data_IF_067684021935
#
_entry.id   IF_067684021935
#
_cell.length_a   1.000
_cell.length_b   1.000
_cell.length_c   1.000
_cell.angle_alpha   90.00
_cell.angle_beta   90.00
_cell.angle_gamma   90.00
#
_symmetry.space_group_name_H-M   'P 1'
#
loop_
_entity.id
_entity.type
_entity.pdbx_description
1 polymer ?
#
# COMPACT_ATOMS: atom_id res chain seq x y z
N UNK A 1 44.42 46.87 28.00
CA UNK A 1 42.97 46.98 28.54
C UNK A 1 42.51 46.87 26.87
N UNK A 2 41.98 46.00 26.22
CA UNK A 2 41.62 44.96 25.43
C UNK A 2 39.61 45.28 25.45
N UNK A 3 39.06 45.74 25.15
CA UNK A 3 37.73 46.17 25.03
C UNK A 3 37.02 45.03 24.16
N UNK A 4 36.84 43.51 24.16
CA UNK A 4 36.80 42.85 23.06
C UNK A 4 34.92 42.80 22.74
N UNK A 5 34.76 42.97 21.32
CA UNK A 5 33.90 43.67 21.05
C UNK A 5 32.69 42.17 20.74
N UNK A 6 31.90 42.42 21.41
CA UNK A 6 30.56 41.36 21.39
C UNK A 6 29.75 41.13 19.89
N UNK A 7 30.20 40.25 19.29
CA UNK A 7 30.00 40.05 18.01
C UNK A 7 28.24 39.90 17.72
N UNK A 8 27.91 40.32 17.08
CA UNK A 8 26.63 40.47 15.94
C UNK A 8 26.27 39.29 16.16
N UNK A 9 25.27 38.18 16.25
CA UNK A 9 24.71 37.09 16.11
C UNK A 9 23.39 37.47 16.34
N UNK A 10 22.89 37.34 14.54
CA UNK A 10 21.62 37.36 14.45
C UNK A 10 20.60 36.84 15.62
N UNK A 11 19.68 37.30 16.34
CA UNK A 11 18.78 36.48 17.13
C UNK A 11 18.06 35.88 15.94
N UNK A 12 18.36 35.72 14.71
CA UNK A 12 16.96 35.29 14.12
C UNK A 12 16.95 33.20 14.62
N UNK A 13 18.09 33.01 14.92
CA UNK A 13 17.80 31.29 15.37
C UNK A 13 17.04 31.05 16.96
N UNK A 14 17.39 32.08 17.57
CA UNK A 14 16.07 32.01 18.85
C UNK A 14 15.04 32.28 18.67
N UNK A 15 14.60 33.37 17.63
CA UNK A 15 12.96 33.66 17.76
C UNK A 15 12.73 32.54 16.69
N UNK A 16 13.23 31.82 15.79
CA UNK A 16 13.06 30.85 14.90
C UNK A 16 12.60 29.59 15.76
N UNK A 17 13.78 29.20 16.86
CA UNK A 17 13.64 28.02 17.83
C UNK A 17 12.19 28.36 18.63
N UNK A 18 11.96 29.69 19.66
CA UNK A 18 10.65 30.02 20.02
C UNK A 18 9.42 29.97 19.39
N UNK A 19 9.66 30.35 17.76
CA UNK A 19 8.72 30.52 17.02
C UNK A 19 8.04 28.64 16.93
N UNK A 20 8.86 28.10 16.68
CA UNK A 20 8.88 26.27 16.56
C UNK A 20 8.37 26.00 17.62
N UNK A 21 8.94 26.20 19.09
CA UNK A 21 8.42 25.81 20.12
C UNK A 21 7.09 26.36 20.26
N UNK A 22 6.63 27.44 20.34
CA UNK A 22 5.29 28.44 20.43
C UNK A 22 4.26 27.75 19.49
N UNK A 23 4.67 27.00 18.12
CA UNK A 23 3.60 26.33 16.69
C UNK A 23 3.27 24.96 17.27
N UNK A 24 4.68 24.49 17.49
CA UNK A 24 3.92 22.75 18.10
C UNK A 24 3.67 22.29 18.99
N UNK A 25 3.40 23.26 20.08
CA UNK A 25 3.33 22.80 21.47
C UNK A 25 1.49 22.72 21.78
N UNK A 26 0.66 21.97 22.35
CA UNK A 26 1.33 20.49 22.67
C UNK A 26 1.36 19.47 21.53
N UNK A 27 1.01 19.59 20.35
CA UNK A 27 0.71 18.61 19.50
C UNK A 27 2.03 17.48 19.14
N UNK A 28 3.56 18.16 19.15
CA UNK A 28 4.62 17.46 18.67
C UNK A 28 5.11 15.87 20.02
N UNK A 29 4.56 16.42 21.10
CA UNK A 29 5.05 15.18 21.98
C UNK A 29 3.92 14.54 22.35
N UNK A 30 2.67 14.30 22.04
CA UNK A 30 1.73 13.47 22.25
C UNK A 30 1.79 11.90 21.68
N UNK A 31 2.22 11.25 22.64
CA UNK A 31 2.11 9.73 22.12
C UNK A 31 0.64 9.30 21.09
N UNK A 32 0.91 8.77 19.76
CA UNK A 32 -0.05 8.44 18.81
C UNK A 32 -1.27 8.19 19.66
N UNK A 33 -1.46 7.31 20.54
CA UNK A 33 -2.81 7.07 21.43
C UNK A 33 -3.37 8.02 22.06
N UNK A 34 -2.08 8.78 22.16
CA UNK A 34 -3.30 10.20 23.15
C UNK A 34 -3.55 10.83 21.99
N UNK A 35 -3.51 11.43 20.99
CA UNK A 35 -3.81 12.18 19.51
C UNK A 35 -4.99 11.95 19.50
N UNK A 36 -5.40 10.52 19.31
CA UNK A 36 -6.85 10.57 18.64
C UNK A 36 -7.86 10.84 19.77
N UNK A 37 -8.25 11.19 20.91
CA UNK A 37 -9.19 12.27 21.53
C UNK A 37 -8.69 13.32 21.18
N UNK A 38 -7.44 13.98 21.26
CA UNK A 38 -7.60 15.46 21.25
C UNK A 38 -7.73 16.20 19.70
N UNK A 39 -8.67 15.04 18.43
CA UNK A 39 -8.70 15.66 17.64
C UNK A 39 -10.00 15.23 17.24
N UNK A 40 -10.69 14.70 17.83
CA UNK A 40 -12.27 14.16 17.93
C UNK A 40 -13.28 15.15 17.65
N UNK A 41 -12.49 15.50 16.44
CA UNK A 41 -13.55 16.65 15.89
C UNK A 41 -13.77 15.91 14.59
N UNK A 42 -15.11 15.72 14.26
CA UNK A 42 -15.89 14.79 13.32
C UNK A 42 -15.00 15.71 12.33
N UNK A 43 -13.30 15.06 11.36
CA UNK A 43 -13.28 15.73 10.21
C UNK A 43 -14.41 15.76 8.89
N UNK A 44 -13.83 16.60 8.59
CA UNK A 44 -15.27 16.85 7.37
C UNK A 44 -15.11 15.31 6.35
N UNK A 45 -15.85 14.90 5.28
CA UNK A 45 -15.66 13.78 4.75
C UNK A 45 -14.81 14.30 3.52
N UNK A 46 -13.31 13.66 3.50
CA UNK A 46 -12.45 13.81 2.68
C UNK A 46 -13.06 13.71 1.13
N UNK A 47 -12.97 14.57 0.07
CA UNK A 47 -13.27 14.51 -0.94
C UNK A 47 -11.91 14.69 -2.08
N UNK A 48 -12.22 13.69 -3.10
CA UNK A 48 -11.14 13.43 -4.21
C UNK A 48 -11.46 14.80 -5.07
N UNK A 49 -10.17 15.93 -4.82
CA UNK A 49 -10.23 16.85 -6.44
C UNK A 49 -9.43 17.04 -7.59
N UNK A 50 -9.38 15.49 -7.96
CA UNK A 50 -8.66 15.05 -8.76
C UNK A 50 -6.71 15.37 -8.78
N UNK A 51 -5.99 15.17 -9.89
CA UNK A 51 -6.95 15.62 -11.29
C UNK A 51 -7.33 14.22 -12.19
N UNK A 52 -8.59 14.92 -12.45
CA UNK A 52 -9.19 13.72 -13.59
C UNK A 52 -8.89 13.50 -15.04
N UNK A 53 -7.70 14.13 -14.63
CA UNK A 53 -7.59 13.98 -16.72
C UNK A 53 -5.88 13.59 -16.92
N UNK A 54 -5.60 13.21 -15.81
CA UNK A 54 -4.54 12.31 -15.90
C UNK A 54 -4.01 10.95 -15.21
N UNK A 55 -3.97 10.50 -16.52
CA UNK A 55 -4.05 8.70 -16.02
C UNK A 55 -2.83 8.07 -15.04
N UNK A 56 -3.23 7.03 -13.99
CA UNK A 56 -1.75 6.45 -13.49
C UNK A 56 -1.79 5.05 -14.27
N UNK A 57 -0.78 4.80 -13.72
CA UNK A 57 -0.89 3.08 -14.40
C UNK A 57 -1.32 1.87 -13.85
N UNK A 58 -2.16 1.41 -14.66
CA UNK A 58 -2.72 0.15 -14.25
C UNK A 58 -2.00 -1.37 -14.91
N UNK A 59 -1.41 -1.82 -13.61
CA UNK A 59 -0.54 -3.15 -13.47
C UNK A 59 -1.84 -4.35 -14.62
N UNK A 60 -3.25 -4.61 -13.72
CA UNK A 60 -3.85 -5.46 -14.40
C UNK A 60 -5.81 -4.75 -14.43
N UNK A 61 -6.19 -5.75 -15.24
CA UNK A 61 -7.57 -5.77 -15.19
C UNK A 61 -8.24 -7.04 -15.41
N UNK A 62 -9.26 -7.19 -14.71
CA UNK A 62 -10.42 -8.52 -14.83
C UNK A 62 -11.78 -7.91 -14.95
N UNK A 63 -12.18 -8.59 -15.85
CA UNK A 63 -13.78 -8.59 -15.85
C UNK A 63 -14.60 -9.94 -15.51
N UNK A 64 -15.35 -9.90 -14.83
CA UNK A 64 -16.65 -10.83 -14.35
C UNK A 64 -16.62 -11.70 -15.08
N UNK A 65 -16.27 -13.39 -15.12
CA UNK A 65 -16.99 -13.67 -16.25
C UNK A 65 -18.33 -13.83 -16.39
N UNK A 66 -19.12 -14.06 -14.89
CA UNK A 66 -20.71 -13.81 -14.81
C UNK A 66 -21.31 -12.71 -15.25
N UNK A 67 -20.53 -11.41 -15.26
CA UNK A 67 -21.32 -10.39 -15.45
C UNK A 67 -20.08 -9.15 -15.80
N UNK A 68 -20.46 -9.01 -17.42
CA UNK A 68 -19.55 -7.95 -17.72
C UNK A 68 -19.22 -6.74 -17.86
N UNK A 69 -20.45 -6.10 -16.94
CA UNK A 69 -20.34 -4.70 -15.97
C UNK A 69 -19.59 -4.83 -14.53
N UNK A 70 -19.42 -5.96 -14.28
CA UNK A 70 -18.24 -5.66 -12.93
C UNK A 70 -16.68 -6.01 -13.57
N UNK A 71 -15.79 -5.22 -13.36
CA UNK A 71 -14.59 -4.96 -13.56
C UNK A 71 -13.61 -4.35 -12.72
N UNK A 72 -12.34 -4.81 -12.72
CA UNK A 72 -11.86 -5.04 -11.47
C UNK A 72 -10.39 -4.13 -12.29
N UNK A 73 -9.99 -3.20 -11.69
CA UNK A 73 -8.16 -3.17 -11.99
C UNK A 73 -7.66 -2.91 -10.73
N UNK A 74 -6.07 -2.90 -11.16
CA UNK A 74 -4.69 -2.83 -10.31
C UNK A 74 -4.02 -1.71 -11.01
N UNK A 75 -3.72 -0.85 -9.66
CA UNK A 75 -2.68 0.27 -9.88
C UNK A 75 -1.26 -0.24 -9.50
N UNK A 76 -0.37 0.46 -10.10
CA UNK A 76 0.99 0.70 -9.67
C UNK A 76 1.45 1.07 -8.73
N UNK A 77 0.71 2.19 -7.77
CA UNK A 77 0.30 2.96 -6.47
C UNK A 77 -0.49 3.46 -6.26
N UNK A 78 -1.93 2.42 -6.74
CA UNK A 78 -2.94 3.35 -6.46
C UNK A 78 -4.13 2.43 -5.71
N UNK A 79 -3.53 1.16 -5.39
CA UNK A 79 -4.21 -0.16 -5.02
C UNK A 79 -5.15 -0.64 -6.09
N UNK A 80 -6.77 -0.95 -5.81
CA UNK A 80 -7.43 -1.89 -6.14
C UNK A 80 -8.46 -0.88 -6.39
N UNK A 81 -9.40 -1.12 -7.73
CA UNK A 81 -10.52 0.06 -7.78
C UNK A 81 -11.83 -1.27 -8.57
N UNK A 82 -12.87 -1.17 -8.15
CA UNK A 82 -13.89 -2.06 -8.51
C UNK A 82 -14.93 -1.06 -9.21
N UNK A 83 -15.83 -1.40 -10.53
CA UNK A 83 -16.45 -0.96 -10.99
C UNK A 83 -17.67 -1.79 -11.43
N UNK A 84 -19.21 -1.20 -11.09
CA UNK A 84 -19.97 -2.48 -11.61
C UNK A 84 -20.89 -1.76 -12.58
N UNK A 85 -20.66 -0.95 -13.47
CA UNK A 85 -21.27 -0.41 -14.51
C UNK A 85 -20.36 -0.40 -15.74
N UNK A 86 -19.35 -1.00 -16.30
CA UNK A 86 -18.68 -1.55 -17.40
C UNK A 86 -17.35 -0.34 -17.68
N UNK A 87 -17.09 -0.23 -16.51
CA UNK A 87 -15.87 1.22 -15.99
C UNK A 87 -16.40 2.83 -16.30
N UNK A 88 -17.60 2.83 -16.53
CA UNK A 88 -18.03 4.26 -16.39
C UNK A 88 -18.26 4.83 -14.96
N UNK A 89 -17.95 4.23 -13.69
CA UNK A 89 -17.47 5.09 -12.72
C UNK A 89 -16.66 3.85 -11.77
N UNK A 90 -15.89 4.03 -10.93
CA UNK A 90 -15.26 3.78 -9.74
C UNK A 90 -15.27 3.66 -8.53
N UNK A 91 -15.00 2.77 -7.60
CA UNK A 91 -15.07 2.63 -6.20
C UNK A 91 -13.51 2.23 -6.08
N UNK A 92 -13.49 2.51 -4.80
CA UNK A 92 -11.85 2.41 -4.11
C UNK A 92 -12.26 1.21 -3.29
N UNK A 93 -11.25 -0.07 -3.75
CA UNK A 93 -11.68 -1.54 -3.09
C UNK A 93 -10.47 -1.85 -2.14
N UNK A 94 -9.38 -1.13 -2.35
CA UNK A 94 -8.50 -1.60 -1.51
C UNK A 94 -8.57 -0.72 -0.13
N UNK A 95 -8.45 -1.65 0.99
CA UNK A 95 -8.58 -0.92 2.18
C UNK A 95 -6.85 -0.35 2.63
N UNK A 96 -7.10 0.21 2.49
CA UNK A 96 -5.41 1.72 2.77
C UNK A 96 -5.05 1.20 4.31
N UNK A 97 -5.56 0.34 5.27
CA UNK A 97 -4.99 -0.30 6.17
C UNK A 97 -3.63 -0.99 5.84
N UNK A 98 -3.56 -1.79 4.70
CA UNK A 98 -2.67 -3.13 4.23
C UNK A 98 -1.00 -1.89 4.04
N UNK A 99 -0.19 -2.62 4.10
CA UNK A 99 1.13 -1.82 4.30
C UNK A 99 1.87 -1.66 2.56
N UNK A 100 0.73 -1.49 1.50
CA UNK A 100 1.24 -0.80 0.44
C UNK A 100 0.47 -0.94 -1.05
N UNK A 101 0.53 0.24 -1.52
CA UNK A 101 -0.69 0.28 -2.46
C UNK A 101 -0.04 0.24 -4.35
N UNK A 102 1.23 -0.91 -3.94
CA UNK A 102 1.49 -1.78 -5.60
C UNK A 102 0.91 -2.47 -5.51
N UNK A 103 0.16 -2.53 -6.33
CA UNK A 103 -0.46 -3.82 -7.08
C UNK A 103 -0.23 -4.13 -8.13
N UNK A 104 0.26 -5.40 -8.39
CA UNK A 104 1.26 -5.85 -9.56
C UNK A 104 0.29 -6.88 -10.46
N UNK A 105 -0.75 -7.51 -9.84
CA UNK A 105 -1.55 -8.50 -10.47
C UNK A 105 -3.15 -8.84 -9.47
N UNK A 106 -4.22 -9.15 -9.89
CA UNK A 106 -5.14 -9.61 -9.39
C UNK A 106 -5.82 -11.09 -10.04
N UNK A 107 -6.48 -11.97 -9.47
CA UNK A 107 -7.38 -12.92 -10.13
C UNK A 107 -8.67 -13.34 -9.59
N UNK A 108 -9.70 -13.75 -10.15
CA UNK A 108 -10.62 -14.13 -9.76
C UNK A 108 -10.30 -15.79 -9.35
N UNK A 109 -11.11 -15.89 -8.52
CA UNK A 109 -11.43 -17.55 -8.10
C UNK A 109 -12.55 -18.21 -9.01
N UNK A 110 -12.30 -19.30 -9.85
CA UNK A 110 -12.90 -19.09 -10.70
C UNK A 110 -14.27 -20.42 -9.99
N UNK A 111 -13.87 -21.04 -8.96
CA UNK A 111 -14.50 -22.05 -8.33
C UNK A 111 -15.46 -21.10 -7.10
N UNK A 112 -15.06 -20.07 -7.14
CA UNK A 112 -15.82 -19.18 -6.08
C UNK A 112 -16.08 -17.61 -6.56
N UNK A 113 -17.25 -17.72 -6.52
CA UNK A 113 -17.54 -16.29 -7.04
C UNK A 113 -17.79 -15.35 -6.48
N UNK A 114 -16.93 -14.43 -7.09
CA UNK A 114 -16.84 -13.08 -6.06
C UNK A 114 -15.68 -12.98 -5.24
N UNK A 115 -15.06 -14.34 -5.23
CA UNK A 115 -13.34 -14.04 -4.85
C UNK A 115 -12.46 -13.73 -4.98
N UNK A 116 -11.24 -13.07 -4.51
CA UNK A 116 -10.20 -12.31 -5.29
C UNK A 116 -8.99 -12.22 -4.92
N UNK A 117 -8.05 -12.66 -5.49
CA UNK A 117 -6.79 -12.44 -4.96
C UNK A 117 -5.84 -11.28 -5.55
N UNK A 118 -4.63 -10.39 -4.72
CA UNK A 118 -4.19 -9.50 -5.13
C UNK A 118 -3.17 -9.64 -4.90
N UNK A 119 -1.89 -9.55 -5.99
CA UNK A 119 -0.66 -10.12 -5.64
C UNK A 119 0.31 -8.60 -5.75
N UNK A 120 0.59 -8.34 -4.43
CA UNK A 120 1.32 -6.89 -4.57
C UNK A 120 2.86 -7.09 -4.87
N UNK A 121 3.23 -5.94 -5.34
CA UNK A 121 4.57 -5.61 -6.09
C UNK A 121 4.64 -5.50 -7.46
N UNK A 122 5.54 -5.01 -8.00
CA UNK A 122 5.11 -4.71 -9.30
C UNK A 122 6.10 -5.47 -10.49
N UNK A 123 5.79 -6.09 -11.37
CA UNK A 123 7.10 -7.29 -12.31
C UNK A 123 7.22 -6.65 -13.45
N UNK A 124 7.01 -5.32 -13.48
CA UNK A 124 7.21 -4.90 -14.87
C UNK A 124 8.24 -4.31 -14.94
N UNK A 125 9.52 -4.41 -14.18
CA UNK A 125 10.56 -3.44 -14.07
C UNK A 125 10.64 -2.22 -14.52
N UNK A 126 9.83 -1.42 -13.88
CA UNK A 126 9.97 0.38 -14.30
C UNK A 126 10.79 0.49 -13.60
N UNK A 127 11.36 1.90 -13.74
CA UNK A 127 12.15 2.73 -12.80
C UNK A 127 11.65 2.97 -11.53
N UNK A 128 10.39 3.21 -11.41
CA UNK A 128 9.57 3.39 -10.39
C UNK A 128 8.36 2.50 -9.80
N UNK A 129 8.51 0.99 -10.04
CA UNK A 129 8.79 -0.01 -9.16
C UNK A 129 8.82 -0.04 -8.08
N UNK A 130 7.83 -0.66 -6.96
CA UNK A 130 8.27 -1.01 -5.62
C UNK A 130 7.80 -2.18 -5.34
N UNK A 131 8.31 -3.21 -4.39
CA UNK A 131 8.41 -4.51 -4.13
C UNK A 131 6.76 -4.55 -3.28
N UNK A 132 6.12 -5.56 -3.26
CA UNK A 132 4.98 -5.74 -2.55
C UNK A 132 5.12 -6.35 -1.19
N UNK A 133 4.01 -6.61 -0.40
CA UNK A 133 3.82 -7.47 0.91
C UNK A 133 3.95 -9.03 0.39
N UNK A 134 2.89 -9.33 -0.32
CA UNK A 134 2.94 -10.77 -0.44
C UNK A 134 0.97 -11.00 -1.06
N UNK A 135 0.83 -11.98 -0.98
CA UNK A 135 -0.68 -12.39 -1.56
C UNK A 135 -2.09 -12.07 -0.75
N UNK A 136 -2.92 -11.40 -1.25
CA UNK A 136 -3.91 -11.05 -0.18
C UNK A 136 -5.15 -11.78 -1.14
N UNK A 137 -6.00 -12.01 -0.15
CA UNK A 137 -7.24 -12.32 -0.71
C UNK A 137 -8.95 -11.48 0.21
N UNK A 138 -9.51 -11.10 -1.15
CA UNK A 138 -11.30 -10.71 -0.41
C UNK A 138 -11.90 -11.81 -0.98
N UNK A 139 -13.02 -12.07 -0.07
CA UNK A 139 -14.23 -12.85 0.33
C UNK A 139 -15.20 -12.07 -0.32
N UNK A 140 -16.47 -12.96 -0.45
CA UNK A 140 -17.89 -12.18 -0.97
C UNK A 140 -18.34 -11.73 0.41
N UNK A 141 -18.39 -10.53 0.24
CA UNK A 141 -19.28 -9.69 1.01
C UNK A 141 -18.67 -8.92 2.13
N UNK A 142 -17.26 -9.29 2.16
CA UNK A 142 -16.00 -8.88 2.80
C UNK A 142 -15.63 -7.15 2.45
N UNK A 143 -15.44 -6.51 3.20
CA UNK A 143 -15.04 -5.19 2.38
C UNK A 143 -13.63 -4.97 3.13
N UNK A 144 -13.04 -6.05 3.57
CA UNK A 144 -11.23 -5.95 4.15
C UNK A 144 -10.34 -7.40 2.98
N UNK A 145 -9.28 -6.87 2.71
CA UNK A 145 -8.60 -7.77 2.46
C UNK A 145 -7.77 -8.81 3.56
N UNK A 146 -7.93 -10.43 3.26
CA UNK A 146 -6.86 -10.92 4.38
C UNK A 146 -5.74 -11.32 3.54
N UNK A 147 -4.43 -10.85 4.24
CA UNK A 147 -3.04 -11.60 3.85
C UNK A 147 -3.30 -13.26 4.04
N UNK A 148 -3.21 -13.69 2.72
CA UNK A 148 -3.02 -14.99 2.76
C UNK A 148 -1.47 -15.83 2.81
N UNK A 149 -0.31 -14.57 2.31
CA UNK A 149 1.19 -15.58 2.41
C UNK A 149 1.97 -13.79 2.68
N UNK A 150 2.85 -13.54 3.40
CA UNK A 150 3.70 -12.76 3.54
C UNK A 150 4.99 -13.20 2.73
N UNK A 151 5.70 -11.85 1.58
CA UNK A 151 6.85 -12.16 0.93
C UNK A 151 8.32 -10.96 2.15
N UNK A 152 7.94 -10.40 3.32
CA UNK A 152 8.57 -9.96 3.91
C UNK A 152 8.91 -10.95 5.60
N UNK A 153 8.56 -12.01 5.59
CA UNK A 153 8.81 -12.87 6.79
C UNK A 153 8.88 -12.06 7.83
N UNK A 154 7.87 -11.54 8.26
CA UNK A 154 8.19 -10.47 9.36
C UNK A 154 7.88 -11.39 10.89
N UNK A 155 7.74 -12.44 10.86
CA UNK A 155 7.57 -13.97 11.47
C UNK A 155 8.13 -14.92 11.74
N UNK A 156 8.86 -15.04 10.36
CA UNK A 156 10.47 -16.16 11.20
C UNK A 156 11.75 -15.37 12.09
N UNK A 157 12.20 -16.14 12.71
CA UNK A 157 13.65 -15.48 13.78
C UNK A 157 14.45 -15.64 12.39
N UNK A 158 15.43 -14.19 12.82
CA UNK A 158 16.49 -13.93 11.86
C UNK A 158 17.35 -14.40 12.24
N UNK A 159 17.93 -15.59 11.61
CA UNK A 159 19.78 -15.97 12.23
C UNK A 159 20.44 -14.97 12.32
N UNK A 160 20.95 -13.97 12.75
CA UNK A 160 22.03 -12.98 12.49
C UNK A 160 23.07 -13.85 12.32
N UNK A 161 23.54 -14.63 12.25
CA UNK A 161 24.69 -14.89 11.93
C UNK A 161 24.71 -15.58 10.33
N UNK A 162 23.50 -15.67 9.80
CA UNK A 162 23.78 -15.45 8.64
C UNK A 162 22.90 -14.55 7.34
N UNK A 163 22.83 -13.88 7.05
CA UNK A 163 21.94 -12.62 6.52
C UNK A 163 21.45 -12.98 5.57
N UNK A 164 21.28 -14.35 4.87
CA UNK A 164 20.51 -14.82 3.81
C UNK A 164 19.19 -14.97 3.95
N UNK A 165 18.64 -13.33 3.68
CA UNK A 165 17.11 -13.69 3.63
C UNK A 165 16.47 -14.81 3.13
N UNK A 166 15.72 -15.33 4.21
CA UNK A 166 15.12 -16.65 3.64
C UNK A 166 13.39 -16.30 2.67
N UNK A 167 13.97 -17.20 1.13
CA UNK A 167 12.85 -17.22 0.47
C UNK A 167 11.73 -17.34 1.11
N UNK A 168 10.89 -16.41 1.05
CA UNK A 168 9.22 -17.07 1.78
C UNK A 168 8.69 -17.84 0.80
N UNK A 169 8.65 -18.18 -0.15
CA UNK A 169 8.06 -19.00 -0.85
C UNK A 169 7.67 -18.21 -2.62
N UNK A 170 7.41 -16.74 -2.22
CA UNK A 170 6.24 -15.78 -3.30
C UNK A 170 7.39 -15.11 -3.53
N UNK A 171 7.53 -14.59 -4.69
CA UNK A 171 7.97 -12.87 -5.27
C UNK A 171 7.83 -11.88 -4.68
N UNK A 172 8.87 -11.14 -4.19
CA UNK A 172 8.72 -9.99 -3.86
C UNK A 172 7.87 -9.00 -4.60
N UNK A 173 7.40 -9.28 -5.69
CA UNK A 173 6.69 -8.25 -7.14
C UNK A 173 6.12 -10.03 -7.69
N UNK A 174 5.12 -9.55 -7.09
CA UNK A 174 4.00 -10.84 -7.70
C UNK A 174 3.09 -9.88 -8.83
N UNK A 175 3.46 -10.77 -10.36
CA UNK A 175 3.28 -9.91 -11.14
C UNK A 175 2.15 -10.89 -12.10
N UNK A 176 1.81 -11.94 -11.23
CA UNK A 176 0.52 -12.72 -12.37
C UNK A 176 0.09 -13.98 -11.11
N UNK A 177 -0.86 -14.54 -10.86
CA UNK A 177 -1.56 -15.52 -10.42
C UNK A 177 -2.53 -16.18 -11.16
N UNK A 178 -2.79 -17.70 -10.41
CA UNK A 178 -3.54 -18.16 -11.53
C UNK A 178 -4.23 -18.86 -10.61
N UNK A 179 -5.71 -19.14 -10.48
CA UNK A 179 -6.11 -20.35 -9.79
C UNK A 179 -6.29 -21.35 -10.08
N UNK A 180 -6.43 -22.36 -9.25
CA UNK A 180 -6.55 -23.71 -10.18
C UNK A 180 -8.16 -23.69 -10.31
N UNK A 181 -8.87 -24.28 -11.16
CA UNK A 181 -10.79 -24.09 -11.26
C UNK A 181 -10.99 -25.31 -10.78
N UNK A 182 -10.25 -26.04 -10.11
CA UNK A 182 -10.41 -27.60 -9.81
C UNK A 182 -10.78 -27.52 -8.58
N UNK A 183 -9.96 -26.59 -7.75
CA UNK A 183 -9.26 -26.74 -6.28
C UNK A 183 -9.02 -25.11 -6.42
N UNK A 184 -9.92 -24.49 -5.11
CA UNK A 184 -9.42 -22.97 -4.90
C UNK A 184 -8.47 -22.97 -3.82
N UNK A 185 -8.02 -23.86 -3.16
CA UNK A 185 -6.64 -23.66 -2.43
C UNK A 185 -5.10 -24.00 -3.05
N UNK A 186 -5.36 -24.76 -4.27
CA UNK A 186 -4.35 -24.64 -4.95
C UNK A 186 -3.84 -23.05 -6.35
N UNK A 187 -2.53 -22.37 -5.74
CA UNK A 187 -2.73 -21.24 -6.77
C UNK A 187 -0.83 -21.25 -7.16
N UNK A 188 -0.91 -20.95 -8.49
CA UNK A 188 0.64 -20.86 -8.68
C UNK A 188 0.36 -19.21 -8.88
N UNK A 189 1.91 -18.74 -8.06
CA UNK A 189 2.24 -17.11 -7.96
C UNK A 189 3.51 -16.82 -9.00
N UNK A 190 3.63 -16.28 -9.76
CA UNK A 190 4.88 -15.57 -10.88
C UNK A 190 4.96 -14.43 -10.24
N UNK A 191 6.44 -13.78 -10.45
CA UNK A 191 6.79 -12.37 -10.35
C UNK A 191 8.65 -12.27 -10.09
N UNK A 192 9.05 -11.57 -9.65
CA UNK A 192 9.98 -11.29 -9.48
C UNK A 192 11.01 -10.88 -8.75
N UNK A 193 11.85 -12.09 -7.91
CA UNK A 193 12.65 -11.12 -6.72
C UNK A 193 13.71 -11.31 -7.40
N UNK A 194 14.88 -9.43 -6.78
CA UNK A 194 16.22 -9.43 -7.00
C UNK A 194 16.42 -10.39 -6.07
N UNK A 195 17.70 -10.62 -5.98
CA UNK A 195 18.28 -11.45 -5.24
C UNK A 195 19.47 -11.14 -4.08
N UNK A 196 19.33 -9.61 -3.88
CA UNK A 196 20.56 -8.84 -3.71
C UNK A 196 20.18 -7.36 -3.38
N UNK A 197 18.79 -7.01 -2.34
CA UNK A 197 18.79 -5.77 -1.64
C UNK A 197 18.92 -6.06 -0.11
#
# INVERSE_FOLDING_TARGET
>A
MGKSNPGRFTTHRVRADEFQARTCYPSREAYPKDLGNRFAQELPAWKEEGPLNSGGRLTDLLVDPANANHVIVAAAAGGVYESRNAGRKWTYLWDGQMATLNIGSLAFDPSKPGRLYAGTGEANLSGDNYPGVGLFRLDPGQSRWDLVHDTLLRFLPVDESNLTFPFSGLPRRIGTIAVDPFDSNHLFVGGVTHSGE
#
